data_IF_248572433849
#
_entry.id   IF_248572433849
#
_cell.length_a   1.000
_cell.length_b   1.000
_cell.length_c   1.000
_cell.angle_alpha   90.00
_cell.angle_beta   90.00
_cell.angle_gamma   90.00
#
_symmetry.space_group_name_H-M   'P 1'
#
loop_
_entity.id
_entity.type
_entity.pdbx_description
1 polymer ?
#
# COMPACT_ATOMS: atom_id res chain seq x y z
N UNK A 1 8.46 -2.70 -0.35
CA UNK A 1 7.86 -1.91 -1.63
C UNK A 1 7.03 -2.90 -2.81
N UNK A 2 5.83 -2.20 -3.19
CA UNK A 2 4.91 -2.91 -4.15
C UNK A 2 4.48 -1.94 -4.99
N UNK A 3 5.12 -2.00 -6.55
CA UNK A 3 4.89 -1.49 -7.90
C UNK A 3 3.33 -2.16 -8.48
N UNK A 4 2.53 -1.22 -9.04
CA UNK A 4 1.56 -1.79 -9.78
C UNK A 4 1.38 -0.96 -10.77
N UNK A 5 0.92 -1.43 -11.70
CA UNK A 5 -0.04 -0.83 -12.81
C UNK A 5 -1.61 -0.93 -12.93
N UNK A 6 -2.34 0.28 -13.24
CA UNK A 6 -3.84 0.58 -13.12
C UNK A 6 -4.32 0.58 -14.37
N UNK A 7 -4.69 -0.81 -14.77
CA UNK A 7 -5.14 -0.86 -16.14
C UNK A 7 -6.39 0.00 -16.41
N UNK A 8 -7.17 0.25 -15.29
CA UNK A 8 -8.51 0.66 -15.33
C UNK A 8 -9.28 1.89 -16.57
N UNK A 9 -8.07 2.09 -17.41
CA UNK A 9 -8.47 2.96 -18.64
C UNK A 9 -9.29 1.79 -19.89
N UNK A 10 -8.67 0.59 -19.74
CA UNK A 10 -9.28 0.02 -20.71
C UNK A 10 -10.69 -1.10 -20.17
N UNK A 11 -11.24 -0.65 -19.31
CA UNK A 11 -12.80 -1.18 -18.62
C UNK A 11 -13.72 -0.66 -18.88
N UNK A 12 -13.55 1.08 -19.07
CA UNK A 12 -14.23 2.03 -19.07
C UNK A 12 -15.25 2.23 -17.59
N UNK A 13 -14.75 1.80 -16.71
CA UNK A 13 -14.91 2.02 -15.04
C UNK A 13 -14.03 3.42 -14.34
N UNK A 14 -14.99 4.17 -14.69
CA UNK A 14 -14.19 5.22 -13.25
C UNK A 14 -13.60 4.68 -11.93
N UNK A 15 -12.55 4.48 -12.24
CA UNK A 15 -11.70 4.36 -10.68
C UNK A 15 -12.11 3.10 -10.12
N UNK A 16 -10.73 1.93 -10.14
CA UNK A 16 -11.07 0.98 -9.10
C UNK A 16 -10.43 1.63 -8.03
N UNK A 17 -11.64 0.91 -7.15
CA UNK A 17 -11.04 1.07 -5.43
C UNK A 17 -10.15 0.48 -5.42
N UNK A 18 -8.87 0.48 -4.83
CA UNK A 18 -7.85 -0.13 -4.78
C UNK A 18 -7.48 0.15 -2.91
N UNK A 19 -7.61 -1.25 -2.02
CA UNK A 19 -7.26 -1.21 -1.20
C UNK A 19 -6.55 -1.76 -0.74
N UNK A 20 -4.93 -1.20 -0.53
CA UNK A 20 -3.61 -1.81 -0.01
C UNK A 20 -3.79 -1.94 1.48
N UNK A 21 -3.41 -3.40 1.76
CA UNK A 21 -3.12 -3.04 3.85
C UNK A 21 -2.12 -3.70 3.76
N UNK A 22 -1.29 -3.57 5.38
CA UNK A 22 -0.14 -3.51 5.90
C UNK A 22 -0.62 -4.47 6.93
N UNK A 23 -0.17 -5.16 7.46
CA UNK A 23 -0.45 -5.68 9.49
C UNK A 23 0.01 -4.85 9.77
N UNK A 24 -0.73 -4.33 10.81
CA UNK A 24 -0.16 -3.32 12.12
C UNK A 24 0.35 -4.09 12.74
N UNK A 25 0.36 -5.22 13.03
CA UNK A 25 1.52 -5.77 14.14
C UNK A 25 1.98 -7.31 13.37
N UNK A 26 2.54 -7.61 12.63
CA UNK A 26 3.12 -8.45 12.11
C UNK A 26 3.48 -9.93 12.99
N UNK A 27 3.20 -9.83 14.29
CA UNK A 27 3.43 -10.54 15.17
C UNK A 27 2.20 -11.52 15.13
N UNK A 28 0.94 -11.93 14.34
CA UNK A 28 0.22 -12.09 14.02
C UNK A 28 -0.04 -12.75 12.86
N UNK A 29 1.35 -12.74 11.98
CA UNK A 29 1.62 -13.37 10.60
C UNK A 29 3.06 -14.52 10.37
N UNK A 30 3.44 -14.30 11.94
CA UNK A 30 4.52 -15.51 12.20
C UNK A 30 5.83 -14.97 11.91
N UNK A 31 5.98 -13.39 11.47
CA UNK A 31 7.27 -13.01 10.40
C UNK A 31 7.93 -13.05 11.81
N UNK A 32 9.07 -13.50 11.83
CA UNK A 32 10.31 -13.22 12.33
C UNK A 32 10.63 -11.64 12.44
N UNK A 33 11.35 -10.59 13.42
CA UNK A 33 11.57 -9.21 13.19
C UNK A 33 10.15 -8.66 12.13
N UNK A 34 9.24 -8.34 12.21
CA UNK A 34 8.37 -7.58 12.41
C UNK A 34 8.53 -6.39 12.17
N UNK A 35 8.21 -5.50 11.74
CA UNK A 35 7.69 -4.08 11.79
C UNK A 35 6.74 -3.74 12.80
N UNK A 36 6.91 -2.98 13.76
CA UNK A 36 6.52 -2.41 15.05
C UNK A 36 6.06 -1.23 14.57
N UNK A 37 4.48 -1.12 14.55
CA UNK A 37 4.02 0.38 13.99
C UNK A 37 4.09 0.50 12.70
N UNK A 38 4.47 0.09 11.60
CA UNK A 38 4.33 0.24 10.22
C UNK A 38 3.54 1.49 9.37
N UNK A 39 4.26 2.39 8.95
CA UNK A 39 3.66 3.58 8.24
C UNK A 39 3.05 3.15 6.51
N UNK A 40 2.26 2.56 5.53
CA UNK A 40 1.97 2.89 4.81
C UNK A 40 2.05 4.12 3.61
N UNK A 41 2.53 4.33 2.69
CA UNK A 41 2.77 5.22 2.11
C UNK A 41 2.17 5.20 0.36
N UNK A 42 1.54 5.50 -0.14
CA UNK A 42 1.17 5.85 -1.61
C UNK A 42 1.72 6.73 -2.35
N UNK A 43 2.51 6.13 -3.81
CA UNK A 43 2.80 7.20 -4.15
C UNK A 43 2.63 6.61 -5.89
N UNK A 44 1.93 8.19 -6.19
CA UNK A 44 2.01 8.15 -7.96
C UNK A 44 3.23 7.92 -8.09
N UNK A 45 3.26 7.59 -10.27
CA UNK A 45 4.58 7.47 -10.93
C UNK A 45 5.43 8.81 -10.99
N UNK A 46 4.91 9.63 -10.41
CA UNK A 46 5.57 11.42 -9.92
C UNK A 46 6.58 11.29 -8.93
N UNK A 47 6.38 10.05 -7.81
CA UNK A 47 6.84 10.06 -6.81
C UNK A 47 5.57 10.62 -6.00
N UNK A 48 4.72 11.28 -6.38
CA UNK A 48 3.82 12.07 -5.50
C UNK A 48 3.11 11.28 -4.70
N UNK A 49 3.41 11.75 -3.19
CA UNK A 49 2.25 10.84 -2.14
C UNK A 49 0.86 11.18 -2.36
N UNK A 50 0.32 10.24 -3.19
CA UNK A 50 -0.75 10.32 -2.89
C UNK A 50 -1.90 9.84 -1.40
N UNK A 51 -1.50 9.11 -0.52
CA UNK A 51 -1.58 8.89 0.61
C UNK A 51 -0.71 8.00 1.73
N UNK A 52 -1.08 8.49 2.79
CA UNK A 52 -0.10 7.61 3.80
C UNK A 52 -1.34 7.02 5.08
N UNK A 53 -1.03 6.50 5.82
CA UNK A 53 -2.09 5.39 6.79
C UNK A 53 -0.81 4.84 7.94
N UNK A 54 -1.19 5.11 9.02
CA UNK A 54 -0.31 4.94 10.27
C UNK A 54 -0.58 3.43 10.77
N UNK A 55 -2.19 3.15 10.54
CA UNK A 55 -2.99 1.83 10.94
C UNK A 55 -3.53 1.09 9.61
N UNK A 56 -2.26 1.19 8.70
CA UNK A 56 -1.59 -0.25 7.65
C UNK A 56 -3.04 -0.55 7.10
N UNK A 57 -4.46 0.50 6.21
CA UNK A 57 -4.83 0.49 5.84
C UNK A 57 -5.13 1.45 4.54
N UNK A 58 -4.63 1.66 3.36
CA UNK A 58 -4.94 2.44 2.48
C UNK A 58 -6.43 2.37 1.56
N UNK A 59 -7.83 2.87 1.08
CA UNK A 59 -8.35 2.98 0.42
C UNK A 59 -8.24 4.19 -0.46
N UNK A 60 -8.47 3.76 -2.01
CA UNK A 60 -7.95 4.54 -2.68
C UNK A 60 -8.10 4.38 -4.17
N UNK A 61 -9.05 5.83 -4.83
CA UNK A 61 -9.79 5.71 -6.07
C UNK A 61 -8.60 6.29 -6.72
N UNK A 62 -7.89 4.91 -7.93
CA UNK A 62 -7.06 6.11 -8.20
C UNK A 62 -6.89 5.69 -9.85
N UNK A 63 -6.43 6.71 -10.49
CA UNK A 63 -6.71 6.93 -12.26
C UNK A 63 -5.80 6.24 -12.76
N UNK A 64 -5.81 5.59 -13.91
CA UNK A 64 -5.05 4.75 -15.20
C UNK A 64 -3.63 4.83 -14.86
N UNK A 65 -2.76 4.06 -14.36
CA UNK A 65 -1.27 4.55 -14.28
C UNK A 65 -0.54 3.71 -13.21
N UNK A 66 0.51 3.90 -13.07
CA UNK A 66 1.40 3.34 -12.10
C UNK A 66 1.67 3.92 -11.03
N UNK A 67 1.87 3.31 -9.78
CA UNK A 67 1.69 3.59 -8.64
C UNK A 67 2.65 2.72 -7.35
N UNK A 68 3.14 2.77 -6.45
CA UNK A 68 4.04 2.37 -5.70
C UNK A 68 3.55 2.85 -4.30
N UNK A 69 3.60 1.29 -3.43
CA UNK A 69 3.43 1.13 -2.15
C UNK A 69 4.48 0.89 -1.13
N UNK A 70 4.85 1.79 -0.40
CA UNK A 70 5.84 1.91 0.42
C UNK A 70 5.30 1.61 1.85
N UNK A 71 6.18 1.14 2.91
CA UNK A 71 6.27 0.27 4.29
C UNK A 71 7.57 0.89 4.83
N UNK A 72 7.30 1.89 5.84
CA UNK A 72 8.21 2.43 6.35
C UNK A 72 7.91 1.90 8.03
N UNK A 73 8.96 1.78 9.09
CA UNK A 73 9.22 1.32 10.33
C UNK A 73 9.07 2.57 10.55
N UNK A 74 8.07 2.47 11.84
CA UNK A 74 8.58 3.85 13.32
C UNK A 74 9.94 4.33 13.47
N UNK A 75 10.49 5.32 13.26
CA UNK A 75 11.73 5.91 13.96
C UNK A 75 12.32 4.81 12.99
N UNK A 76 12.34 5.19 11.63
CA UNK A 76 13.05 4.07 10.83
C UNK A 76 13.89 2.97 11.25
N UNK A 77 12.88 2.38 11.31
CA UNK A 77 12.96 1.00 12.01
C UNK A 77 13.20 -0.42 10.90
N UNK A 78 14.41 -1.01 10.74
CA UNK A 78 14.06 -2.29 9.38
C UNK A 78 13.09 -3.45 10.19
N UNK A 79 12.43 -4.32 9.20
CA UNK A 79 12.07 -5.35 9.00
C UNK A 79 10.87 -6.14 8.41
N UNK A 80 10.50 -7.05 8.28
CA UNK A 80 9.48 -7.79 7.70
C UNK A 80 7.84 -6.90 7.93
N UNK A 81 7.20 -6.92 6.04
CA UNK A 81 6.13 -6.41 6.51
C UNK A 81 5.32 -7.07 5.26
N UNK A 82 4.02 -7.29 5.72
CA UNK A 82 3.06 -8.10 4.60
C UNK A 82 2.51 -7.10 3.99
N UNK A 83 2.91 -7.09 2.19
CA UNK A 83 1.56 -5.95 1.87
C UNK A 83 0.40 -6.43 0.89
N UNK A 84 -0.45 -6.25 1.09
CA UNK A 84 -1.35 -6.81 0.01
C UNK A 84 -2.43 -5.54 -0.46
N UNK A 85 -2.96 -5.87 -1.95
CA UNK A 85 -3.14 -4.97 -2.53
C UNK A 85 -4.58 -6.19 -3.03
N UNK A 86 -6.22 -5.28 -2.76
CA UNK A 86 -7.28 -6.01 -3.46
C UNK A 86 -7.67 -5.01 -4.27
N UNK A 87 -8.03 -5.49 -5.63
CA UNK A 87 -9.13 -4.95 -6.47
C UNK A 87 -10.49 -4.48 -5.44
N UNK A 88 -11.37 -4.01 -5.61
CA UNK A 88 -12.68 -4.41 -4.91
C UNK A 88 -13.01 -4.01 -6.37
N UNK A 89 -14.27 -4.31 -6.34
CA UNK A 89 -15.15 -4.39 -7.29
C UNK A 89 -16.59 -4.09 -7.48
#
# INVERSE_FOLDING_TARGET
MLTWHNDDARTGRNLSEKMILTPSNVNSAGAVNALVDPTLELHDISGTLIASNDNAAILARLQPGDYTAIVRGSGGTTGVALVEAYSLH
#
